data_IF_333429658155
#
_entry.id   IF_333429658155
#
_cell.length_a   1.000
_cell.length_b   1.000
_cell.length_c   1.000
_cell.angle_alpha   90.00
_cell.angle_beta   90.00
_cell.angle_gamma   90.00
#
_symmetry.space_group_name_H-M   'P 1'
#
loop_
_entity.id
_entity.type
_entity.pdbx_description
1 polymer ?
#
# COMPACT_ATOMS: atom_id res chain seq x y z
N UNK A 1 -11.29 19.18 -1.60
CA UNK A 1 -11.33 17.56 -2.53
C UNK A 1 -9.77 18.34 -3.75
N UNK A 2 -9.23 18.09 -3.46
CA UNK A 2 -7.92 17.63 -5.04
C UNK A 2 -8.98 17.27 -5.77
N UNK A 3 -8.90 17.95 -7.16
CA UNK A 3 -9.62 17.69 -8.38
C UNK A 3 -8.66 16.72 -9.18
N UNK A 4 -9.49 15.59 -9.32
CA UNK A 4 -8.56 14.73 -10.55
C UNK A 4 -9.07 15.24 -11.78
N UNK A 5 -7.65 15.77 -12.17
CA UNK A 5 -7.30 15.95 -13.71
C UNK A 5 -6.84 14.65 -14.42
N UNK A 6 -7.13 14.90 -15.57
CA UNK A 6 -6.79 13.60 -16.56
C UNK A 6 -6.34 14.09 -17.88
N UNK A 7 -5.27 14.16 -18.05
CA UNK A 7 -4.53 14.48 -19.55
C UNK A 7 -3.69 13.83 -20.14
N UNK A 8 -3.58 13.74 -21.51
CA UNK A 8 -3.11 13.12 -22.54
C UNK A 8 -1.25 13.69 -22.45
N UNK A 9 -0.51 12.66 -22.66
CA UNK A 9 0.73 12.66 -22.32
C UNK A 9 1.10 12.07 -23.97
N UNK A 10 2.88 12.56 -24.31
CA UNK A 10 3.45 11.96 -24.96
C UNK A 10 4.68 10.83 -24.68
N UNK A 11 3.91 9.61 -24.96
CA UNK A 11 4.61 8.38 -24.00
C UNK A 11 6.65 8.90 -24.33
N UNK A 12 7.26 9.47 -24.80
CA UNK A 12 8.53 10.14 -24.87
C UNK A 12 8.99 10.79 -24.04
N UNK A 13 8.17 11.79 -23.40
CA UNK A 13 8.50 12.25 -22.65
C UNK A 13 9.56 11.34 -21.03
N UNK A 14 9.09 9.61 -21.38
CA UNK A 14 9.58 8.89 -20.23
C UNK A 14 11.15 8.52 -20.73
N UNK A 15 11.96 8.76 -19.63
CA UNK A 15 13.50 8.24 -19.57
C UNK A 15 13.82 7.11 -19.41
N UNK A 16 12.93 6.27 -18.30
CA UNK A 16 13.16 5.20 -17.63
C UNK A 16 11.73 4.81 -17.23
N UNK A 17 11.88 3.14 -17.21
CA UNK A 17 11.06 2.77 -16.75
C UNK A 17 11.54 0.91 -15.66
N UNK A 18 10.69 0.90 -14.69
CA UNK A 18 10.72 -0.54 -13.92
C UNK A 18 9.74 -0.83 -13.73
N UNK A 19 10.24 -2.38 -14.46
CA UNK A 19 8.88 -3.53 -14.38
C UNK A 19 9.20 -4.60 -13.88
N UNK A 20 10.22 -3.83 -12.16
CA UNK A 20 9.74 -5.30 -10.78
C UNK A 20 10.39 -4.09 -9.82
N UNK A 21 8.69 -3.39 -9.84
CA UNK A 21 8.62 -2.64 -9.07
C UNK A 21 8.56 -3.51 -7.55
N UNK A 22 8.94 -2.65 -6.74
CA UNK A 22 9.08 -3.14 -4.51
C UNK A 22 7.37 -2.88 -4.16
N UNK A 23 7.06 -3.20 -3.75
CA UNK A 23 5.61 -2.22 -3.44
C UNK A 23 5.93 -2.96 -1.40
N UNK A 24 5.50 -1.53 -0.69
CA UNK A 24 5.17 -1.51 0.36
C UNK A 24 3.92 -1.77 1.34
N UNK A 25 3.78 -2.92 1.95
CA UNK A 25 2.43 -3.13 2.85
C UNK A 25 2.19 -2.93 3.78
N UNK A 26 1.91 -2.10 4.30
CA UNK A 26 1.12 -1.58 5.86
C UNK A 26 0.08 -2.18 6.26
N UNK A 27 0.28 -3.40 7.71
CA UNK A 27 -0.95 -4.14 8.36
C UNK A 27 -1.24 -2.63 9.71
N UNK A 28 -1.88 -2.48 9.55
CA UNK A 28 -2.41 -1.66 11.06
C UNK A 28 -3.45 -2.39 11.84
N UNK A 29 -3.00 -3.12 13.10
CA UNK A 29 -3.40 -3.53 13.73
C UNK A 29 -4.44 -2.28 14.67
N UNK A 30 -5.79 -1.75 14.39
CA UNK A 30 -5.96 -0.57 14.65
C UNK A 30 -8.04 -0.84 14.87
N UNK A 31 -8.03 0.12 15.67
CA UNK A 31 -9.72 0.00 16.35
C UNK A 31 -10.53 -0.30 15.05
N UNK A 32 -11.92 -0.16 16.05
CA UNK A 32 -12.82 -0.20 15.01
C UNK A 32 -13.11 1.51 14.39
N UNK A 33 -12.88 2.47 14.86
CA UNK A 33 -13.11 3.56 14.07
C UNK A 33 -11.73 4.76 13.73
N UNK A 34 -10.63 3.76 14.06
CA UNK A 34 -9.34 4.14 14.03
C UNK A 34 -8.14 3.59 13.45
N UNK A 35 -6.97 4.19 12.06
CA UNK A 35 -6.23 3.55 11.76
C UNK A 35 -4.95 3.22 12.64
N UNK A 36 -5.37 4.06 13.52
CA UNK A 36 -3.91 4.30 14.82
C UNK A 36 -3.88 2.70 15.55
N UNK A 37 -2.54 2.23 15.41
CA UNK A 37 -2.33 1.00 16.28
C UNK A 37 -1.08 0.74 15.98
N UNK A 38 -0.63 -0.56 16.21
CA UNK A 38 0.27 -1.12 15.80
C UNK A 38 0.61 -1.46 13.97
N UNK A 39 1.66 -2.01 13.64
CA UNK A 39 2.13 -1.98 12.17
C UNK A 39 3.07 -2.97 12.02
N UNK A 40 2.89 -4.06 10.77
CA UNK A 40 3.32 -4.54 10.64
C UNK A 40 3.67 -4.40 9.06
N UNK A 41 4.83 -4.43 8.75
CA UNK A 41 5.19 -3.68 7.14
C UNK A 41 6.07 -4.82 6.60
N UNK A 42 5.85 -5.26 5.42
CA UNK A 42 6.14 -5.81 4.72
C UNK A 42 6.35 -5.50 2.75
N UNK A 43 7.68 -5.88 2.46
CA UNK A 43 8.17 -5.11 0.88
C UNK A 43 7.73 -6.80 -0.42
N UNK A 44 6.41 -6.31 -0.82
CA UNK A 44 6.60 -6.93 -2.14
C UNK A 44 7.09 -6.89 -3.41
N UNK A 45 7.86 -8.16 -3.56
CA UNK A 45 8.36 -7.86 -5.44
C UNK A 45 8.05 -9.05 -6.09
N UNK A 46 8.12 -8.48 -7.49
CA UNK A 46 7.28 -10.08 -8.20
C UNK A 46 5.73 -10.14 -8.96
N UNK A 47 5.27 -8.73 -8.01
CA UNK A 47 3.85 -8.52 -7.99
C UNK A 47 3.55 -7.32 -8.82
N UNK A 48 2.30 -7.26 -9.65
CA UNK A 48 1.45 -6.09 -9.74
C UNK A 48 0.69 -5.44 -8.55
N UNK A 49 0.04 -4.59 -8.85
CA UNK A 49 -0.33 -3.50 -8.02
C UNK A 49 -1.68 -4.23 -7.14
N UNK A 50 -2.32 -5.06 -8.40
CA UNK A 50 -3.76 -5.54 -8.44
C UNK A 50 -3.51 -6.76 -6.83
N UNK A 51 -2.54 -7.44 -7.77
CA UNK A 51 -2.10 -8.81 -7.04
C UNK A 51 -2.07 -8.35 -5.51
N UNK A 52 -0.61 -6.79 -5.39
CA UNK A 52 -0.67 -6.95 -3.93
C UNK A 52 -1.92 -6.23 -3.16
N UNK A 53 -2.73 -5.52 -3.76
CA UNK A 53 -3.79 -5.06 -2.94
C UNK A 53 -4.81 -6.53 -2.65
N UNK A 54 -4.84 -7.39 -3.44
CA UNK A 54 -5.34 -8.75 -3.40
C UNK A 54 -4.79 -9.65 -1.77
N UNK A 55 -3.55 -9.54 -1.74
CA UNK A 55 -2.36 -10.44 -0.51
C UNK A 55 -2.80 -9.25 0.41
N UNK A 56 -2.73 -8.24 0.29
CA UNK A 56 -3.31 -6.90 1.84
C UNK A 56 -4.19 -7.02 2.33
N UNK A 57 -5.44 -7.09 1.57
CA UNK A 57 -6.39 -7.27 1.69
C UNK A 57 -6.95 -8.85 1.91
N UNK A 58 -6.14 -9.91 2.03
CA UNK A 58 -6.62 -11.14 2.70
C UNK A 58 -5.54 -11.24 3.90
N UNK A 59 -4.69 -11.02 3.69
CA UNK A 59 -3.77 -10.35 5.38
C UNK A 59 -4.72 -9.57 5.95
N UNK A 60 -5.17 -8.59 5.72
CA UNK A 60 -5.91 -7.55 6.94
C UNK A 60 -7.03 -8.10 7.59
N UNK A 61 -7.44 -9.05 6.53
CA UNK A 61 -9.42 -9.36 6.87
C UNK A 61 -10.10 -8.46 7.10
N UNK A 62 -10.84 -8.74 8.13
CA UNK A 62 -11.64 -7.58 9.07
C UNK A 62 -11.18 -6.94 10.01
N UNK A 63 -10.46 -6.95 10.82
CA UNK A 63 -9.17 -6.84 11.58
C UNK A 63 -9.02 -5.52 11.33
N UNK A 64 -7.62 -6.14 10.47
CA UNK A 64 -6.65 -4.60 10.19
C UNK A 64 -7.02 -4.01 9.17
N UNK A 65 -6.65 -2.97 9.07
CA UNK A 65 -6.61 -2.02 7.92
C UNK A 65 -4.80 -2.08 7.21
N UNK A 66 -5.46 -1.84 5.76
CA UNK A 66 -4.25 -1.95 5.11
C UNK A 66 -3.72 -0.58 3.78
N UNK A 67 -2.27 -0.39 3.57
CA UNK A 67 -1.62 0.59 2.98
C UNK A 67 -1.14 0.11 2.19
N UNK A 68 -0.89 0.32 0.47
CA UNK A 68 0.36 0.22 -0.48
C UNK A 68 1.08 1.75 -0.39
N UNK A 69 2.33 1.30 -0.58
CA UNK A 69 3.24 2.17 -1.42
C UNK A 69 4.01 1.81 -2.19
N UNK A 70 4.51 2.37 -3.49
CA UNK A 70 5.57 2.02 -4.22
C UNK A 70 6.89 2.53 -3.73
N UNK A 71 7.73 1.31 -3.47
CA UNK A 71 8.97 1.53 -2.85
C UNK A 71 9.85 2.65 -3.80
N UNK A 72 10.26 3.58 -3.52
CA UNK A 72 11.33 4.47 -4.61
C UNK A 72 12.48 4.97 -3.81
N UNK A 73 13.62 4.26 -4.57
CA UNK A 73 14.99 4.92 -3.90
C UNK A 73 15.70 5.62 -5.23
N UNK A 74 15.73 6.72 -4.10
CA UNK A 74 16.20 7.74 -4.96
C UNK A 74 18.03 7.68 -4.39
N UNK A 75 18.54 7.35 -5.92
CA UNK A 75 20.27 7.34 -5.62
C UNK A 75 20.80 8.41 -5.47
N UNK A 76 20.05 9.81 -5.79
CA UNK A 76 20.71 11.27 -5.65
C UNK A 76 20.89 11.58 -4.08
N UNK A 77 19.66 11.39 -3.47
CA UNK A 77 19.04 11.19 -2.16
C UNK A 77 19.95 10.83 -1.66
N UNK A 78 20.29 9.47 -1.86
CA UNK A 78 21.57 8.12 -0.94
C UNK A 78 22.83 8.81 -1.14
N UNK A 79 23.22 9.06 -1.92
CA UNK A 79 24.47 9.95 -2.19
C UNK A 79 25.01 10.97 -1.30
N UNK A 80 23.48 11.78 -1.04
CA UNK A 80 23.99 13.39 -0.42
C UNK A 80 23.59 13.17 0.77
N UNK A 81 22.66 12.01 1.36
CA UNK A 81 22.44 11.37 2.68
C UNK A 81 22.45 10.14 3.34
N UNK A 82 22.97 9.21 3.17
CA UNK A 82 23.14 8.08 3.27
C UNK A 82 22.29 7.19 3.85
N UNK A 83 21.69 6.69 3.75
CA UNK A 83 20.46 6.12 4.71
C UNK A 83 19.05 6.93 4.56
N UNK A 84 19.02 7.59 3.97
CA UNK A 84 17.69 8.78 3.13
C UNK A 84 17.13 8.43 1.94
N UNK A 85 18.01 7.88 1.07
CA UNK A 85 17.61 7.60 -0.35
C UNK A 85 16.11 6.52 -0.45
N UNK A 86 15.30 5.80 0.54
CA UNK A 86 14.04 5.18 0.41
C UNK A 86 12.98 6.48 0.76
N UNK A 87 11.88 6.48 -0.44
CA UNK A 87 11.13 6.99 -0.44
C UNK A 87 10.11 6.02 -0.67
N UNK A 88 8.49 6.98 -0.42
CA UNK A 88 7.66 6.00 -0.69
C UNK A 88 6.74 7.14 -1.39
N UNK A 89 5.82 6.19 -2.57
CA UNK A 89 4.58 6.71 -2.95
C UNK A 89 3.36 6.27 -3.00
N UNK A 90 2.39 6.54 -2.20
CA UNK A 90 1.40 5.89 -1.71
C UNK A 90 0.08 5.56 -3.08
N UNK A 91 0.03 4.58 -3.35
CA UNK A 91 -0.96 3.84 -3.83
C UNK A 91 -2.27 3.79 -3.48
N UNK A 92 -2.36 2.87 -2.25
CA UNK A 92 -3.45 3.23 -1.54
C UNK A 92 -3.10 3.34 -0.32
N UNK A 93 -4.70 3.84 0.23
CA UNK A 93 -4.22 4.55 1.77
C UNK A 93 -3.13 5.31 1.85
N UNK A 94 -2.47 5.59 3.07
CA UNK A 94 -1.63 6.39 4.12
C UNK A 94 -1.01 5.58 5.40
N UNK A 95 0.21 5.90 5.84
CA UNK A 95 0.59 5.93 6.87
C UNK A 95 -1.17 5.54 8.04
N UNK A 96 -1.41 4.59 8.77
CA UNK A 96 -2.64 4.69 9.53
C UNK A 96 -2.21 5.41 11.33
N UNK A 97 -1.16 5.78 10.79
CA UNK A 97 -0.64 6.27 12.53
C UNK A 97 -0.47 7.64 12.15
N UNK A 98 -0.27 8.27 10.83
CA UNK A 98 -0.07 9.68 10.89
C UNK A 98 -1.77 10.43 11.30
N UNK A 99 -1.45 11.46 11.64
CA UNK A 99 -2.73 12.24 11.90
C UNK A 99 -2.89 12.88 11.04
N UNK A 100 -4.35 13.01 10.32
CA UNK A 100 -5.13 13.86 9.03
C UNK A 100 -4.81 15.33 9.47
N UNK A 101 -4.04 16.07 8.12
CA UNK A 101 -4.20 17.34 8.11
C UNK A 101 -4.98 18.12 7.17
N UNK A 102 -5.33 16.93 6.72
CA UNK A 102 -6.22 17.77 5.48
C UNK A 102 -7.78 16.37 4.99
N UNK A 103 -8.40 17.26 4.51
CA UNK A 103 -9.57 16.05 4.39
C UNK A 103 -9.65 15.45 3.56
N UNK A 104 -9.07 15.23 2.48
CA UNK A 104 -8.26 13.97 1.88
C UNK A 104 -7.67 13.06 2.88
N UNK A 105 -7.26 13.20 3.57
CA UNK A 105 -6.18 12.42 4.41
C UNK A 105 -7.34 11.63 5.45
N UNK A 106 -8.32 12.55 5.64
CA UNK A 106 -9.34 12.35 6.49
C UNK A 106 -10.24 11.03 6.01
N UNK A 107 -10.58 11.23 4.39
CA UNK A 107 -11.28 10.67 3.72
C UNK A 107 -10.48 8.83 3.11
N UNK A 108 -9.48 9.57 3.30
CA UNK A 108 -8.54 8.12 2.90
C UNK A 108 -8.05 7.41 4.02
N UNK A 109 -8.38 7.24 5.33
CA UNK A 109 -8.44 6.83 6.40
C UNK A 109 -9.53 5.96 6.74
N UNK A 110 -10.65 7.34 6.66
CA UNK A 110 -12.24 6.27 6.19
C UNK A 110 -12.59 5.15 5.47
N UNK A 111 -11.72 4.86 4.52
CA UNK A 111 -11.59 4.44 3.24
C UNK A 111 -10.87 2.97 3.88
N UNK A 112 -10.02 3.63 4.18
CA UNK A 112 -9.17 2.05 4.93
C UNK A 112 -9.97 1.31 5.72
N UNK A 113 -10.70 1.90 6.71
CA UNK A 113 -11.85 1.29 7.63
C UNK A 113 -12.16 0.45 6.93
N UNK A 114 -12.99 1.33 5.99
CA UNK A 114 -14.42 0.68 5.25
C UNK A 114 -13.84 -0.57 4.48
N UNK A 115 -12.76 -0.56 3.66
CA UNK A 115 -12.26 -1.95 3.29
C UNK A 115 -12.19 -3.21 3.72
N UNK A 116 -12.38 -2.88 5.05
CA UNK A 116 -12.93 -4.54 6.35
C UNK A 116 -14.22 -4.83 6.02
N UNK A 117 -14.68 -4.11 5.86
CA UNK A 117 -16.16 -5.10 4.94
C UNK A 117 -16.39 -4.81 3.87
N UNK A 118 -15.82 -4.09 2.74
CA UNK A 118 -16.44 -3.76 1.68
C UNK A 118 -14.83 -3.47 1.09
N UNK A 119 -14.09 -4.76 0.63
CA UNK A 119 -12.74 -5.15 -0.17
C UNK A 119 -13.02 -4.98 -1.79
N UNK A 120 -12.35 -4.20 -1.93
CA UNK A 120 -11.72 -4.28 -3.27
C UNK A 120 -11.53 -5.31 -4.02
N UNK A 121 -12.61 -5.43 -5.20
CA UNK A 121 -13.02 -6.52 -6.22
C UNK A 121 -11.79 -7.36 -7.17
N UNK A 122 -11.25 -7.87 -6.58
CA UNK A 122 -10.08 -8.31 -7.63
C UNK A 122 -10.53 -9.64 -8.80
N UNK A 123 -10.57 -9.02 -10.22
CA UNK A 123 -10.66 -10.73 -11.03
C UNK A 123 -9.85 -11.45 -10.71
N UNK A 124 -10.77 -12.47 -10.58
CA UNK A 124 -10.09 -13.96 -10.64
C UNK A 124 -7.93 -14.27 -11.32
N UNK A 125 -8.18 -13.53 -12.57
CA UNK A 125 -7.04 -13.91 -13.44
C UNK A 125 -5.94 -12.99 -12.75
N UNK A 126 -5.83 -11.81 -11.81
CA UNK A 126 -5.33 -10.59 -11.52
C UNK A 126 -4.75 -10.58 -9.99
N UNK A 127 -5.50 -11.83 -9.06
CA UNK A 127 -5.08 -12.31 -8.13
C UNK A 127 -3.96 -12.68 -7.79
N UNK A 128 -3.43 -12.45 -6.72
CA UNK A 128 -2.09 -13.01 -6.39
C UNK A 128 -1.93 -14.55 -5.73
N UNK A 129 -0.96 -14.97 -6.58
CA UNK A 129 -1.38 -16.51 -6.84
C UNK A 129 -1.24 -17.49 -5.75
N UNK A 130 -1.74 -18.57 -5.98
CA UNK A 130 -1.91 -19.59 -4.29
C UNK A 130 -0.23 -20.01 -4.06
N UNK A 131 0.07 -19.81 -2.76
CA UNK A 131 1.19 -20.42 -2.51
C UNK A 131 2.02 -19.49 -2.03
N UNK A 132 1.93 -17.90 -2.12
CA UNK A 132 2.38 -16.92 -1.28
C UNK A 132 2.19 -17.09 -0.08
N UNK A 133 3.36 -16.35 1.46
CA UNK A 133 3.08 -16.60 2.85
C UNK A 133 1.83 -15.72 3.23
N UNK A 134 1.29 -16.57 4.22
CA UNK A 134 0.19 -16.06 4.63
C UNK A 134 0.45 -15.85 5.71
N UNK A 135 1.21 -14.85 6.40
CA UNK A 135 1.32 -14.63 7.85
C UNK A 135 0.56 -14.78 8.90
N UNK A 136 -1.15 -13.71 8.46
CA UNK A 136 -1.74 -13.79 9.53
C UNK A 136 -2.49 -14.77 9.52
N UNK A 137 -2.83 -16.09 8.38
CA UNK A 137 -3.81 -16.65 8.11
C UNK A 137 -3.28 -18.13 8.93
N UNK A 138 -1.68 -18.37 8.69
CA UNK A 138 -0.96 -20.02 8.63
C UNK A 138 -0.80 -19.90 9.55
N UNK A 139 -0.72 -18.57 10.40
CA UNK A 139 -0.10 -18.89 12.18
C UNK A 139 0.98 -18.67 12.47
N UNK A 140 1.51 -17.79 11.54
CA UNK A 140 3.45 -17.82 11.81
C UNK A 140 3.72 -16.27 12.33
N UNK A 141 2.50 -15.21 12.62
CA UNK A 141 1.95 -13.89 13.51
C UNK A 141 1.00 -14.60 14.55
N UNK A 142 0.86 -14.33 15.62
CA UNK A 142 0.00 -14.51 16.40
C UNK A 142 -0.84 -12.97 16.11
N UNK A 143 -2.19 -13.27 16.10
CA UNK A 143 -3.00 -11.83 15.81
C UNK A 143 -3.26 -11.08 16.83
#
# INVERSE_FOLDING_TARGET
MDEVEIGQVDERDGSWENNHPRFRVYLHGSGQASTYGSTDTYDVTGADVLQVIDWAQRQAGDSLTYAVALVYDDEAQEQRNPGDGRGLVWLVGMDGNDTPRAAKETETQQRMLARRLDPIGIPSADRMPPGVPDPYNDGTKSR
#
